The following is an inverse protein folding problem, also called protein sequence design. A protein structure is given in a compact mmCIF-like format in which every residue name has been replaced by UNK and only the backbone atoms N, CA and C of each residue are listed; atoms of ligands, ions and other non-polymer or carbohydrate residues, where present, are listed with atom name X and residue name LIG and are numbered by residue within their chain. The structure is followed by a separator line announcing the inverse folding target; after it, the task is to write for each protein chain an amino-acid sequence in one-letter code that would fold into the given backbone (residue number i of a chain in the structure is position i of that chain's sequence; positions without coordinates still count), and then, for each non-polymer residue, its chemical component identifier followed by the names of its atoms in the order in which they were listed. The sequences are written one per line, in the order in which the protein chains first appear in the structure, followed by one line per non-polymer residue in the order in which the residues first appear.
data_IF_481810567529
#
_entry.id   IF_481810567529
#
_cell.length_a   1.000
_cell.length_b   1.000
_cell.length_c   1.000
_cell.angle_alpha   90.00
_cell.angle_beta   90.00
_cell.angle_gamma   90.00
#
_symmetry.space_group_name_H-M   'P 1'
#
loop_
_entity.id
_entity.type
_entity.pdbx_description
1 polymer ?
#
# COMPACT_ATOMS: atom_id res chain seq x y z
N UNK A 1 -25.76 9.38 4.59
CA UNK A 1 -25.12 8.99 3.54
C UNK A 1 -24.06 9.81 2.68
N UNK A 2 -22.88 9.07 2.34
CA UNK A 2 -21.91 10.37 0.84
C UNK A 2 -22.99 10.24 -0.19
N UNK A 3 -22.68 11.04 -0.71
CA UNK A 3 -23.65 11.32 -2.31
C UNK A 3 -22.83 10.14 -3.28
N UNK A 4 -21.41 9.65 -2.94
CA UNK A 4 -20.82 8.84 -3.46
C UNK A 4 -20.88 7.37 -2.96
N UNK A 5 -21.77 6.78 -2.30
CA UNK A 5 -22.38 5.77 -1.88
C UNK A 5 -21.95 4.93 -2.62
N UNK A 6 -22.42 4.82 -3.66
CA UNK A 6 -22.51 3.55 -4.94
C UNK A 6 -21.38 3.15 -5.42
N UNK A 7 -20.89 4.84 -5.95
CA UNK A 7 -19.30 4.44 -6.49
C UNK A 7 -18.33 3.86 -5.76
N UNK A 8 -18.48 4.53 -4.51
CA UNK A 8 -17.60 4.10 -3.44
C UNK A 8 -17.50 2.48 -3.31
N UNK A 9 -18.62 2.01 -3.06
CA UNK A 9 -19.03 0.04 -3.06
C UNK A 9 -18.30 -0.48 -4.51
N UNK A 10 -19.08 0.19 -5.59
CA UNK A 10 -18.43 -0.31 -6.38
C UNK A 10 -17.00 -0.24 -7.11
N UNK A 11 -16.51 0.93 -6.56
CA UNK A 11 -15.00 0.90 -6.95
C UNK A 11 -14.04 0.03 -5.45
N UNK A 12 -14.53 -0.19 -4.41
CA UNK A 12 -14.31 -1.25 -3.62
C UNK A 12 -13.53 -2.48 -3.99
N UNK A 13 -14.96 -2.77 -4.20
CA UNK A 13 -15.37 -4.45 -5.33
C UNK A 13 -14.72 -4.49 -6.35
N UNK A 14 -14.21 -3.48 -7.07
CA UNK A 14 -13.67 -3.55 -8.30
C UNK A 14 -12.06 -3.70 -8.08
N UNK A 15 -11.67 -2.81 -7.14
CA UNK A 15 -10.13 -2.72 -6.42
C UNK A 15 -9.97 -4.83 -5.97
N UNK A 16 -10.47 -5.08 -4.82
CA UNK A 16 -10.84 -6.47 -4.55
C UNK A 16 -10.95 -7.56 -5.31
N UNK A 17 -11.26 -7.36 -6.74
CA UNK A 17 -11.65 -8.16 -7.72
C UNK A 17 -11.13 -9.31 -7.70
N UNK A 18 -11.31 -10.80 -7.41
CA UNK A 18 -10.28 -12.34 -7.45
C UNK A 18 -9.35 -12.24 -8.39
N UNK A 19 -8.20 -12.82 -8.13
CA UNK A 19 -6.97 -12.98 -8.85
C UNK A 19 -6.36 -11.26 -8.79
N UNK A 20 -6.84 -10.07 -8.75
CA UNK A 20 -5.89 -9.05 -8.67
C UNK A 20 -4.96 -8.38 -7.65
N UNK A 21 -4.09 -7.79 -7.57
CA UNK A 21 -3.63 -7.00 -6.31
C UNK A 21 -3.20 -5.92 -6.41
N UNK A 22 -3.07 -4.61 -5.92
CA UNK A 22 -2.86 -3.27 -5.99
C UNK A 22 -1.08 -3.03 -6.07
N UNK A 23 -1.07 -2.27 -7.30
CA UNK A 23 0.53 -2.16 -7.46
C UNK A 23 0.63 -0.75 -6.30
N UNK A 24 1.68 -0.54 -5.52
CA UNK A 24 2.39 0.32 -4.79
C UNK A 24 3.60 1.21 -5.91
N UNK A 25 3.23 2.34 -6.28
CA UNK A 25 4.18 3.50 -6.02
C UNK A 25 4.22 4.71 -5.87
N UNK A 26 3.87 4.45 -4.98
CA UNK A 26 3.21 5.55 -3.73
C UNK A 26 5.17 5.82 -2.99
N UNK A 27 6.25 5.60 -3.13
CA UNK A 27 7.32 6.09 -2.43
C UNK A 27 7.09 7.55 -2.70
N UNK A 28 7.78 7.69 -0.71
CA UNK A 28 8.22 8.93 -1.26
C UNK A 28 9.32 9.54 -2.25
N UNK A 29 9.76 10.86 -2.41
CA UNK A 29 10.95 11.47 -2.66
C UNK A 29 12.06 10.92 -2.11
N UNK A 30 12.33 11.07 -0.67
CA UNK A 30 13.42 10.19 -0.02
C UNK A 30 13.64 9.30 -0.04
N UNK A 31 12.19 7.78 -0.04
CA UNK A 31 12.26 6.38 -0.58
C UNK A 31 13.14 6.40 -2.19
N UNK A 32 12.50 6.95 -2.71
CA UNK A 32 12.74 6.35 -4.49
C UNK A 32 14.15 6.94 -4.44
N UNK A 33 14.75 8.20 -3.89
CA UNK A 33 16.14 8.46 -3.69
C UNK A 33 16.96 7.27 -2.87
N UNK A 34 16.79 6.66 -1.88
CA UNK A 34 17.46 5.32 -1.11
C UNK A 34 17.23 4.30 -1.91
N UNK A 35 16.21 4.04 -3.07
CA UNK A 35 16.66 3.02 -4.00
C UNK A 35 17.14 3.42 -5.47
N UNK A 36 17.60 4.58 -5.69
CA UNK A 36 17.91 4.82 -6.74
C UNK A 36 19.76 4.66 -6.36
N UNK A 37 20.00 5.03 -5.33
CA UNK A 37 21.46 5.15 -4.73
C UNK A 37 22.10 4.08 -4.90
N UNK A 38 22.11 2.60 -5.12
CA UNK A 38 22.20 1.55 -5.08
C UNK A 38 22.79 1.47 -6.12
N UNK A 39 21.99 1.75 -6.92
CA UNK A 39 22.32 1.73 -8.70
C UNK A 39 22.28 2.70 -9.74
N UNK A 40 23.12 3.57 -8.86
CA UNK A 40 23.95 4.84 -9.44
C UNK A 40 22.91 5.95 -10.21
N UNK A 41 21.99 5.76 -9.97
CA UNK A 41 20.34 6.54 -10.90
C UNK A 41 20.60 8.21 -9.53
N UNK A 42 20.68 9.11 -10.29
CA UNK A 42 19.76 10.55 -9.88
C UNK A 42 18.72 10.92 -9.35
N UNK A 43 18.34 11.15 -8.20
CA UNK A 43 17.01 11.40 -7.73
C UNK A 43 16.25 12.37 -8.54
N UNK A 44 16.35 12.70 -9.39
CA UNK A 44 15.70 13.88 -10.22
C UNK A 44 14.06 13.44 -10.15
N UNK A 45 13.45 14.60 -10.67
CA UNK A 45 11.89 14.70 -10.74
C UNK A 45 11.31 13.41 -12.82
N UNK A 46 12.61 14.24 -13.60
CA UNK A 46 12.39 13.20 -14.66
C UNK A 46 12.86 11.51 -14.38
N UNK A 47 13.50 11.07 -13.78
CA UNK A 47 14.37 10.11 -13.18
C UNK A 47 13.05 8.85 -12.15
N UNK A 48 12.90 9.68 -11.76
CA UNK A 48 11.50 9.25 -10.80
C UNK A 48 10.44 8.96 -11.84
N UNK A 49 9.60 9.98 -12.70
CA UNK A 49 8.65 9.98 -13.52
C UNK A 49 9.29 8.88 -14.82
N UNK A 50 10.57 8.70 -15.48
CA UNK A 50 10.90 7.45 -16.07
C UNK A 50 10.37 5.97 -15.17
N UNK A 51 11.00 6.01 -14.05
CA UNK A 51 10.83 4.97 -13.20
C UNK A 51 9.44 4.20 -12.86
N UNK A 52 8.07 5.25 -12.96
CA UNK A 52 6.62 5.39 -12.99
C UNK A 52 6.20 5.00 -13.88
N UNK A 53 6.87 5.77 -15.11
CA UNK A 53 6.54 5.90 -16.54
C UNK A 53 6.24 3.82 -17.07
N UNK A 54 7.92 3.55 -16.81
CA UNK A 54 7.89 1.77 -16.94
C UNK A 54 6.99 1.09 -16.02
N UNK A 55 6.56 1.37 -15.01
CA UNK A 55 5.62 0.57 -14.21
C UNK A 55 4.49 0.19 -15.45
N UNK A 56 3.98 1.71 -15.25
CA UNK A 56 2.66 1.74 -15.68
C UNK A 56 2.40 1.60 -17.15
N UNK A 57 3.29 1.49 -18.06
CA UNK A 57 3.62 0.86 -19.43
C UNK A 57 3.71 -0.34 -19.65
N UNK A 58 4.02 -1.48 -18.30
CA UNK A 58 3.88 -2.22 -18.66
C UNK A 58 2.83 -3.26 -19.15
N UNK A 59 3.37 -3.67 -20.40
CA UNK A 59 2.16 -4.38 -20.85
C UNK A 59 1.59 -5.55 -20.83
N UNK A 60 -0.15 -5.63 -20.21
CA UNK A 60 -0.66 -6.97 -19.71
C UNK A 60 -1.15 -6.90 -18.37
N UNK A 61 0.10 -5.49 -17.23
CA UNK A 61 -0.09 -5.15 -16.43
C UNK A 61 -1.35 -5.46 -15.42
N UNK A 62 -2.61 -4.99 -16.18
CA UNK A 62 -3.83 -4.54 -15.67
C UNK A 62 -4.89 -5.91 -15.73
N UNK A 63 -4.02 -7.36 -16.35
CA UNK A 63 -4.85 -8.48 -16.25
C UNK A 63 -4.15 -8.88 -14.26
N UNK A 64 -3.51 -8.44 -13.84
CA UNK A 64 -3.33 -8.76 -12.53
C UNK A 64 -3.59 -7.86 -11.63
N UNK A 65 -3.86 -6.47 -11.86
CA UNK A 65 -3.49 -5.49 -11.37
C UNK A 65 -5.08 -4.97 -11.13
N UNK A 66 -5.32 -4.34 -9.93
CA UNK A 66 -6.96 -3.75 -10.37
C UNK A 66 -6.63 -2.24 -9.90
N UNK A 67 -5.46 -1.79 -9.43
CA UNK A 67 -5.63 -0.30 -8.99
C UNK A 67 -3.95 0.01 -8.47
N UNK A 68 -3.73 1.13 -8.74
CA UNK A 68 -2.07 1.71 -8.39
C UNK A 68 -2.44 3.00 -7.70
N UNK A 69 -1.31 2.80 -6.60
CA UNK A 69 -1.25 4.03 -5.28
C UNK A 69 -0.16 4.50 -6.13
N UNK A 70 -0.39 5.98 -6.03
CA UNK A 70 0.08 7.05 -6.74
C UNK A 70 1.06 7.73 -5.25
N UNK A 71 2.14 8.13 -5.89
CA UNK A 71 2.90 9.39 -5.09
C UNK A 71 1.69 10.37 -5.50
N UNK A 72 1.95 11.87 -4.79
CA UNK A 72 0.99 12.93 -5.40
C UNK A 72 1.88 13.60 -6.74
N UNK A 73 3.48 13.79 -7.22
CA UNK A 73 4.07 13.75 -8.08
C UNK A 73 3.38 12.91 -9.22
N UNK A 74 3.54 11.39 -9.20
CA UNK A 74 3.09 10.78 -10.13
C UNK A 74 1.58 11.00 -10.86
N UNK A 75 0.47 11.68 -9.49
CA UNK A 75 -0.73 11.07 -10.47
C UNK A 75 -0.73 12.52 -11.15
N UNK A 76 0.09 13.85 -11.40
CA UNK A 76 -0.28 14.84 -12.28
C UNK A 76 0.80 14.61 -13.39
N UNK A 77 1.66 13.31 -13.15
CA UNK A 77 2.90 13.34 -14.55
C UNK A 77 2.27 12.91 -15.89
N UNK A 78 2.95 13.32 -16.70
CA UNK A 78 2.59 12.48 -18.08
C UNK A 78 3.70 12.35 -18.49
N UNK A 79 3.43 11.13 -19.77
CA UNK A 79 4.68 11.19 -21.09
C UNK A 79 5.18 12.27 -21.53
N UNK A 80 6.65 11.75 -21.72
CA UNK A 80 7.31 12.88 -22.92
C UNK A 80 6.20 13.63 -24.58
N UNK A 81 5.31 12.50 -24.33
CA UNK A 81 3.93 12.46 -25.27
C UNK A 81 3.24 13.28 -24.95
N UNK A 82 2.89 13.44 -23.67
CA UNK A 82 2.09 14.00 -22.91
C UNK A 82 0.67 13.78 -22.98
N UNK A 83 0.70 11.97 -22.59
CA UNK A 83 -0.59 11.70 -22.03
C UNK A 83 0.02 11.21 -20.19
N UNK A 84 -1.34 11.33 -20.26
CA UNK A 84 -1.68 11.48 -18.23
C UNK A 84 -1.22 9.92 -18.00
N UNK A 85 -0.17 9.81 -16.69
CA UNK A 85 -0.48 8.50 -15.80
C UNK A 85 -1.42 7.94 -15.59
N UNK A 86 -2.43 8.82 -14.96
CA UNK A 86 -4.06 8.28 -14.62
C UNK A 86 -4.59 7.77 -16.10
N UNK A 87 -4.77 8.34 -17.71
CA UNK A 87 -5.32 7.70 -18.37
C UNK A 87 -4.43 6.55 -18.56
N UNK A 88 -3.43 6.28 -18.61
CA UNK A 88 -2.37 5.07 -19.20
C UNK A 88 -2.88 4.09 -18.38
N UNK A 89 -2.92 4.23 -16.88
CA UNK A 89 -3.60 2.83 -15.63
C UNK A 89 -4.77 2.83 -16.28
N UNK A 90 -6.10 3.97 -16.80
CA UNK A 90 -7.04 3.83 -17.17
C UNK A 90 -7.07 3.01 -18.62
N UNK A 91 -6.95 3.38 -19.48
CA UNK A 91 -6.49 2.45 -20.96
C UNK A 91 -6.10 0.58 -20.25
N UNK A 92 -5.68 0.20 -19.60
CA UNK A 92 -5.33 -0.98 -18.86
C UNK A 92 -6.22 -1.37 -18.09
N UNK A 93 -7.20 -0.72 -17.55
CA UNK A 93 -8.38 -1.27 -16.57
C UNK A 93 -7.88 -1.49 -15.35
N UNK A 94 -6.58 -0.29 -15.07
CA UNK A 94 -6.23 -0.31 -13.43
C UNK A 94 -6.71 1.24 -12.95
N UNK A 95 -7.05 1.03 -11.35
CA UNK A 95 -7.99 2.40 -10.84
C UNK A 95 -6.81 3.07 -10.21
N UNK A 96 -6.23 4.00 -10.79
CA UNK A 96 -5.85 5.15 -10.01
C UNK A 96 -5.96 5.39 -8.52
N UNK A 97 -4.61 5.77 -7.67
CA UNK A 97 -5.28 5.73 -6.72
C UNK A 97 -4.16 6.57 -6.41
N UNK A 98 -4.38 7.01 -4.33
CA UNK A 98 -3.39 8.38 -3.74
C UNK A 98 -2.82 7.95 -2.54
N UNK A 99 -1.19 8.25 -2.11
CA UNK A 99 -1.15 8.28 -0.82
C UNK A 99 -1.55 9.64 -0.87
N UNK A 100 -2.19 9.58 0.62
CA UNK A 100 -2.54 11.42 1.59
C UNK A 100 -2.13 11.28 2.75
N UNK A 101 -1.53 10.56 3.17
CA UNK A 101 -0.38 10.76 4.32
C UNK A 101 0.60 11.59 4.21
N UNK A 102 1.14 12.31 5.34
CA UNK A 102 1.81 13.05 5.21
C UNK A 102 3.22 12.62 6.12
N UNK A 103 3.52 11.30 6.12
CA UNK A 103 4.50 10.73 6.68
C UNK A 103 4.05 10.53 8.77
N UNK A 104 5.09 9.97 9.25
CA UNK A 104 4.67 9.91 10.80
C UNK A 104 5.25 11.00 11.52
N UNK A 105 5.26 11.77 12.92
CA UNK A 105 5.70 12.34 13.55
C UNK A 105 5.35 11.50 15.14
N UNK A 106 6.39 12.09 15.89
CA UNK A 106 6.68 11.40 17.19
C UNK A 106 4.81 11.93 18.06
N UNK A 107 5.14 10.98 18.91
CA UNK A 107 3.77 11.02 19.62
C UNK A 107 4.47 11.39 20.96
N UNK A 108 4.09 12.35 20.86
CA UNK A 108 4.58 13.11 22.35
C UNK A 108 3.74 12.02 23.67
N UNK A 109 4.81 11.93 25.08
CA UNK A 109 4.29 11.37 26.18
C UNK A 109 4.24 9.48 25.73
N UNK A 110 5.06 9.69 24.99
CA UNK A 110 4.88 7.54 24.31
C UNK A 110 6.45 7.42 24.51
N UNK A 111 6.68 6.07 24.60
CA UNK A 111 8.51 5.72 24.88
C UNK A 111 8.40 5.14 22.47
N UNK A 112 8.62 6.55 22.28
CA UNK A 112 9.64 6.54 20.69
C UNK A 112 8.07 5.90 19.50
N UNK A 113 7.02 6.12 19.99
CA UNK A 113 5.93 5.83 18.66
C UNK A 113 5.33 6.99 18.42
N UNK A 114 4.35 6.86 17.64
CA UNK A 114 4.19 8.04 15.87
C UNK A 114 2.65 7.79 15.68
N UNK A 115 2.83 9.11 15.15
CA UNK A 115 1.01 9.07 14.70
C UNK A 115 1.39 9.93 13.27
N UNK A 116 0.39 9.50 12.38
CA UNK A 116 0.74 9.70 11.26
C UNK A 116 -0.21 11.39 10.64
N UNK A 117 0.74 12.02 10.04
CA UNK A 117 -0.07 13.43 9.95
C UNK A 117 -0.61 13.39 8.56
N UNK A 118 -1.75 14.61 8.18
CA UNK A 118 -2.01 14.87 6.97
C UNK A 118 -3.38 14.99 6.92
N UNK A 119 -4.33 15.29 8.17
CA UNK A 119 -5.51 15.50 8.44
C UNK A 119 -5.92 16.78 7.67
N UNK A 120 -5.05 17.57 8.80
CA UNK A 120 -5.09 19.14 7.80
C UNK A 120 -5.61 19.43 6.70
N UNK A 121 -6.24 20.43 5.95
CA UNK A 121 -6.47 20.22 4.29
C UNK A 121 -7.15 19.07 3.17
N UNK A 122 -7.15 18.00 4.06
CA UNK A 122 -7.20 16.79 3.23
C UNK A 122 -8.44 16.47 2.45
N UNK A 123 -9.41 17.51 2.91
CA UNK A 123 -10.89 17.70 2.35
C UNK A 123 -10.37 18.30 0.68
N UNK A 124 -9.38 19.33 0.86
CA UNK A 124 -9.46 20.21 -0.72
C UNK A 124 -8.29 19.25 -1.06
N UNK A 125 -7.62 18.52 -0.68
CA UNK A 125 -6.59 17.65 -1.41
C UNK A 125 -7.23 16.59 -2.30
N UNK A 126 -7.97 16.03 -1.53
CA UNK A 126 -8.92 14.62 -1.68
C UNK A 126 -9.89 15.62 -2.72
N UNK A 127 -10.51 16.58 -2.89
CA UNK A 127 -11.22 16.95 -4.19
C UNK A 127 -10.63 16.58 -5.35
N UNK A 128 -9.05 17.61 -4.77
CA UNK A 128 -8.19 17.78 -6.30
C UNK A 128 -7.98 16.45 -7.02
N UNK A 129 -7.59 15.26 -5.91
CA UNK A 129 -7.00 14.22 -6.64
C UNK A 129 -8.43 13.07 -6.91
N UNK A 130 -9.66 13.22 -6.63
CA UNK A 130 -10.90 12.79 -7.66
C UNK A 130 -11.02 13.67 -8.40
N UNK A 131 -10.78 15.11 -9.04
CA UNK A 131 -11.12 15.54 -9.90
C UNK A 131 -9.81 15.27 -11.05
N UNK A 132 -8.59 14.95 -10.62
CA UNK A 132 -7.43 14.42 -11.25
C UNK A 132 -7.53 12.71 -11.93
N UNK A 133 -8.43 12.27 -11.16
CA UNK A 133 -9.00 11.06 -11.81
C UNK A 133 -8.77 9.56 -10.92
N UNK A 134 -8.09 9.95 -9.44
CA UNK A 134 -7.90 9.58 -8.53
C UNK A 134 -9.57 8.43 -7.80
N UNK A 135 -9.80 7.37 -7.67
CA UNK A 135 -10.61 6.76 -6.87
C UNK A 135 -10.66 6.02 -5.46
N UNK A 136 -9.50 6.12 -5.21
CA UNK A 136 -8.95 5.57 -3.94
C UNK A 136 -7.73 6.27 -3.34
N UNK A 137 -7.68 6.39 -2.31
CA UNK A 137 -6.75 6.94 -1.01
C UNK A 137 -6.32 5.79 -0.44
N UNK A 138 -4.92 6.05 0.38
CA UNK A 138 -4.43 4.85 1.04
C UNK A 138 -3.40 5.93 1.96
N UNK A 139 -3.69 5.48 3.54
CA UNK A 139 -3.01 6.55 4.66
C UNK A 139 -2.45 5.09 5.41
N UNK A 140 -1.28 5.24 5.53
CA UNK A 140 -0.62 4.56 6.71
C UNK A 140 0.03 4.87 8.08
N UNK A 141 -0.69 4.29 8.97
CA UNK A 141 -0.50 4.23 10.35
C UNK A 141 0.63 3.29 10.93
N UNK A 142 1.65 3.81 11.65
CA UNK A 142 2.73 2.47 11.83
C UNK A 142 2.70 2.60 13.79
N UNK A 143 2.66 1.08 13.76
CA UNK A 143 2.77 0.32 15.34
C UNK A 143 3.90 -0.11 15.50
N UNK A 144 4.95 -0.18 16.31
CA UNK A 144 6.01 -0.97 16.94
C UNK A 144 5.50 -1.50 17.66
N UNK A 145 6.19 -3.18 18.08
CA UNK A 145 5.99 -4.06 19.12
C UNK A 145 7.47 -3.54 19.93
N UNK A 146 7.40 -3.62 20.91
CA UNK A 146 8.65 -3.57 22.25
C UNK A 146 8.40 -4.26 23.27
N UNK A 147 9.63 -4.53 23.85
CA UNK A 147 9.56 -5.10 25.60
C UNK A 147 9.10 -4.26 26.95
N UNK A 148 9.44 -2.68 26.48
CA UNK A 148 8.51 -1.93 27.24
C UNK A 148 7.26 -1.97 27.11
N UNK A 149 6.57 -2.77 26.41
CA UNK A 149 4.90 -2.43 26.19
C UNK A 149 4.43 -1.73 25.46
N UNK A 150 4.98 -1.52 24.33
CA UNK A 150 4.16 -0.93 22.88
C UNK A 150 3.82 -2.21 22.22
N UNK A 151 3.22 -1.42 21.54
CA UNK A 151 2.24 -0.38 21.29
C UNK A 151 1.33 -0.18 23.07
N UNK A 152 1.38 1.25 22.93
CA UNK A 152 0.84 1.79 24.34
C UNK A 152 -0.91 2.07 24.16
N UNK A 153 -2.28 1.95 24.69
CA UNK A 153 -2.97 2.05 24.57
C UNK A 153 -3.38 3.53 23.82
N UNK A 154 -2.66 4.20 24.28
CA UNK A 154 -3.03 6.08 23.43
C UNK A 154 -2.17 6.15 21.85
N UNK A 155 -1.10 5.01 21.63
CA UNK A 155 -0.56 5.30 20.34
C UNK A 155 -1.82 3.74 19.49
N UNK A 156 -2.43 3.06 20.37
CA UNK A 156 -3.56 2.45 19.48
C UNK A 156 -4.70 3.56 19.07
N UNK A 157 -4.81 4.44 20.36
CA UNK A 157 -6.30 4.84 20.06
C UNK A 157 -6.14 6.02 19.03
N UNK A 158 -5.25 6.96 19.34
CA UNK A 158 -5.09 7.90 18.40
C UNK A 158 -4.73 7.55 17.13
N UNK A 159 -4.00 6.14 16.70
CA UNK A 159 -3.79 6.08 15.13
C UNK A 159 -5.15 5.34 14.48
N UNK A 160 -6.20 4.80 15.61
CA UNK A 160 -7.47 4.23 14.94
C UNK A 160 -8.00 5.21 15.02
N UNK A 161 -8.11 6.32 15.73
CA UNK A 161 -9.14 7.84 15.14
C UNK A 161 -8.66 8.13 13.99
N UNK A 162 -7.10 8.77 13.99
CA UNK A 162 -7.04 9.41 12.99
C UNK A 162 -7.37 8.49 11.40
N UNK A 163 -7.05 7.43 11.54
CA UNK A 163 -8.01 6.33 10.33
C UNK A 163 -9.17 6.37 9.77
N UNK A 164 -9.86 6.46 10.97
CA UNK A 164 -11.30 6.23 10.84
C UNK A 164 -11.69 7.65 10.06
N UNK A 165 -11.07 9.12 11.02
CA UNK A 165 -10.92 10.51 10.23
C UNK A 165 -10.78 10.38 9.55
N UNK A 166 -9.73 9.82 8.35
CA UNK A 166 -9.37 10.31 7.20
C UNK A 166 -9.94 9.19 6.12
N UNK A 167 -10.77 8.39 6.55
CA UNK A 167 -11.94 7.43 5.99
C UNK A 167 -12.68 8.31 5.85
N UNK A 168 -13.32 8.84 6.53
CA UNK A 168 -14.68 9.81 6.41
C UNK A 168 -14.41 10.73 5.32
N UNK A 169 -13.53 11.59 5.42
CA UNK A 169 -13.05 12.39 4.45
C UNK A 169 -12.83 12.57 3.42
N UNK A 170 -11.94 11.15 3.12
CA UNK A 170 -12.06 10.21 1.61
C UNK A 170 -13.08 10.30 0.72
N UNK A 171 -14.31 9.37 1.84
CA UNK A 171 -15.39 8.87 0.74
C UNK A 171 -16.53 9.96 1.10
N UNK A 172 -16.02 11.34 1.91
CA UNK A 172 -17.06 12.38 1.32
C UNK A 172 -16.47 13.41 0.00
N UNK A 173 -15.64 12.74 -0.38
CA UNK A 173 -14.77 13.39 -1.69
C UNK A 173 -14.67 12.26 -2.71
N UNK A 174 -15.53 10.86 -2.53
CA UNK A 174 -15.75 9.93 -3.66
C UNK A 174 -14.46 9.35 -3.57
N UNK A 175 -13.23 8.85 -2.92
CA UNK A 175 -12.39 8.46 -3.06
C UNK A 175 -12.31 7.10 -1.77
N UNK A 176 -12.17 5.59 -2.06
CA UNK A 176 -12.50 4.73 -1.40
C UNK A 176 -11.31 4.56 -0.36
N UNK A 177 -11.11 4.94 0.84
CA UNK A 177 -10.39 4.41 1.75
C UNK A 177 -9.54 3.24 1.69
N UNK A 178 -8.31 3.04 1.45
CA UNK A 178 -7.35 2.08 1.79
C UNK A 178 -6.98 2.17 3.39
N UNK A 179 -7.28 1.37 4.30
CA UNK A 179 -7.29 1.89 5.96
C UNK A 179 -5.80 0.89 6.30
N UNK A 180 -4.86 1.58 6.40
CA UNK A 180 -3.58 0.48 6.24
C UNK A 180 -3.04 0.84 8.11
N UNK A 181 -3.36 -0.27 9.23
CA UNK A 181 -3.10 0.12 10.87
C UNK A 181 -2.03 -1.09 10.28
N UNK A 182 -0.55 -0.54 10.16
CA UNK A 182 0.49 -1.58 9.91
C UNK A 182 1.28 -1.78 11.42
N UNK A 183 1.43 -2.91 11.75
CA UNK A 183 2.05 -3.55 12.81
C UNK A 183 3.63 -3.46 12.50
N UNK A 184 4.70 -3.11 12.56
CA UNK A 184 6.02 -3.36 12.07
C UNK A 184 6.51 -4.38 12.65
N UNK A 185 7.42 -4.93 12.12
CA UNK A 185 8.13 -6.32 12.30
C UNK A 185 9.53 -6.10 13.01
N UNK A 186 10.00 -5.10 13.22
CA UNK A 186 11.37 -4.77 13.68
C UNK A 186 11.17 -5.56 15.28
N UNK A 187 12.24 -6.31 15.80
CA UNK A 187 12.43 -6.74 16.92
C UNK A 187 12.80 -7.99 16.69
N UNK A 188 12.22 -9.03 18.21
CA UNK A 188 12.62 -10.43 18.40
C UNK A 188 10.98 -10.96 19.23
N UNK A 189 10.14 -10.48 18.99
CA UNK A 189 8.61 -10.52 19.25
C UNK A 189 8.55 -11.76 18.78
N UNK A 190 7.32 -13.09 19.17
CA UNK A 190 6.96 -14.14 18.69
C UNK A 190 5.71 -14.02 17.71
N UNK A 191 5.09 -15.05 17.30
CA UNK A 191 4.28 -15.19 16.31
C UNK A 191 2.78 -14.87 17.07
N UNK A 192 2.75 -15.16 18.14
CA UNK A 192 1.75 -15.04 19.37
C UNK A 192 1.53 -13.00 19.89
N UNK A 193 2.70 -12.99 19.89
CA UNK A 193 2.72 -11.85 20.21
C UNK A 193 2.43 -10.90 19.14
N UNK A 194 2.62 -10.89 17.86
CA UNK A 194 2.62 -9.92 16.56
C UNK A 194 1.04 -10.51 16.40
N UNK A 195 0.33 -11.85 16.80
CA UNK A 195 -1.34 -11.88 16.25
C UNK A 195 -1.94 -11.04 17.64
N UNK A 196 -1.59 -11.19 18.98
CA UNK A 196 -1.95 -10.46 20.01
C UNK A 196 -2.26 -8.99 19.88
N UNK A 197 -0.78 -8.53 19.05
CA UNK A 197 -0.90 -7.08 19.11
C UNK A 197 -1.83 -6.63 17.66
N UNK A 198 -1.37 -7.20 16.69
CA UNK A 198 -2.39 -6.65 15.56
C UNK A 198 -3.74 -7.20 15.38
N UNK A 199 -4.31 -7.96 16.66
CA UNK A 199 -5.96 -8.07 17.05
C UNK A 199 -6.37 -6.83 17.72
N UNK A 200 -5.43 -6.74 19.14
CA UNK A 200 -5.79 -5.33 19.50
C UNK A 200 -5.92 -4.25 18.68
N UNK A 201 -5.16 -3.53 17.54
CA UNK A 201 -4.87 -2.72 16.65
C UNK A 201 -5.96 -2.82 15.76
N UNK A 202 -6.42 -4.03 15.04
CA UNK A 202 -7.80 -3.79 13.90
C UNK A 202 -8.97 -3.77 14.88
N UNK A 203 -9.29 -4.40 16.10
CA UNK A 203 -10.50 -4.28 17.12
C UNK A 203 -10.38 -2.41 17.14
N UNK A 204 -9.38 -2.21 17.27
CA UNK A 204 -9.75 -0.52 17.93
C UNK A 204 -9.83 0.41 16.68
N UNK A 205 -9.02 -0.12 15.24
CA UNK A 205 -9.29 0.61 14.25
C UNK A 205 -10.97 0.78 13.56
N UNK A 206 -11.14 -0.57 13.66
CA UNK A 206 -12.62 -0.86 13.12
C UNK A 206 -14.06 -0.33 14.21
N UNK A 207 -13.73 -0.92 15.66
CA UNK A 207 -14.55 0.41 16.61
C UNK A 207 -14.66 2.26 16.05
N UNK A 208 -13.35 2.73 15.85
CA UNK A 208 -13.17 4.41 15.59
C UNK A 208 -14.02 4.47 14.05
N UNK A 209 -13.26 3.58 13.28
CA UNK A 209 -14.53 3.29 11.83
C UNK A 209 -15.79 3.28 12.08
N UNK A 210 -16.45 2.34 12.68
CA UNK A 210 -17.57 2.51 13.22
C UNK A 210 -18.34 3.77 13.87
N UNK A 211 -17.80 4.04 14.56
CA UNK A 211 -18.00 5.29 15.73
C UNK A 211 -18.08 6.83 14.48
N UNK A 212 -17.22 6.73 13.71
CA UNK A 212 -16.39 8.23 12.87
C UNK A 212 -17.77 7.65 11.63
N UNK A 213 -18.38 6.49 11.62
CA UNK A 213 -20.01 6.29 10.54
C UNK A 213 -18.93 5.79 9.11
N UNK A 214 -17.97 5.26 8.88
CA UNK A 214 -17.40 4.68 7.70
C UNK A 214 -18.57 3.67 7.12
N UNK A 215 -18.41 4.21 6.04
CA UNK A 215 -18.97 2.98 4.83
C UNK A 215 -17.86 2.11 4.59
N UNK A 216 -18.13 0.84 5.52
CA UNK A 216 -17.26 -0.38 5.61
C UNK A 216 -17.45 -0.96 4.29
N UNK A 217 -18.37 -0.88 3.17
CA UNK A 217 -18.48 -1.70 2.01
C UNK A 217 -18.01 -0.96 0.96
N UNK A 218 -17.51 0.47 1.09
CA UNK A 218 -17.21 1.30 0.25
C UNK A 218 -15.85 1.42 0.71
N UNK A 219 -15.26 1.15 1.82
CA UNK A 219 -13.38 0.69 2.50
C UNK A 219 -12.73 -0.63 1.80
N UNK A 220 -11.36 -0.52 2.00
CA UNK A 220 -10.52 -1.56 2.26
C UNK A 220 -9.23 -1.59 3.14
N UNK A 221 -8.71 -2.32 3.73
CA UNK A 221 -7.77 -3.41 4.67
C UNK A 221 -6.75 -3.31 3.97
N UNK A 222 -5.57 -2.93 4.26
CA UNK A 222 -3.78 -3.07 4.25
C UNK A 222 -3.16 -3.51 5.13
N UNK A 223 -3.53 -4.61 6.13
CA UNK A 223 -2.37 -4.40 7.33
C UNK A 223 -1.01 -5.70 6.94
N UNK A 224 -0.06 -5.61 7.93
CA UNK A 224 0.65 -6.55 7.12
C UNK A 224 0.29 -8.26 7.97
N UNK A 225 0.87 -9.09 6.93
CA UNK A 225 0.79 -10.03 7.53
C UNK A 225 1.20 -10.70 8.70
N UNK A 226 0.60 -11.35 9.88
CA UNK A 226 1.33 -11.67 11.14
C UNK A 226 2.50 -12.38 11.17
N UNK A 227 3.22 -11.55 11.73
CA UNK A 227 5.02 -12.53 11.43
C UNK A 227 5.55 -12.56 12.75
N UNK A 228 6.38 -13.24 13.03
CA UNK A 228 7.23 -13.08 14.36
C UNK A 228 8.05 -11.97 13.77
N UNK A 229 8.64 -10.92 14.27
CA UNK A 229 10.15 -10.20 14.38
C UNK A 229 11.11 -10.53 13.44
N UNK A 230 11.85 -9.60 13.00
CA UNK A 230 12.56 -9.65 11.68
C UNK A 230 13.98 -10.87 12.60
N UNK A 231 14.20 -10.13 14.17
CA UNK A 231 15.22 -10.66 14.71
C UNK A 231 15.00 -12.06 15.53
N UNK A 232 13.17 -12.30 15.50
CA UNK A 232 13.64 -13.48 16.20
C UNK A 232 13.96 -15.03 15.52
N UNK A 233 14.55 -15.63 16.28
CA UNK A 233 15.69 -16.89 15.76
C UNK A 233 13.84 -18.36 15.56
N UNK A 234 13.10 -17.62 15.92
CA UNK A 234 12.52 -18.87 16.22
C UNK A 234 11.63 -19.71 14.65
N UNK A 235 11.65 -21.37 14.64
CA UNK A 235 11.42 -21.48 13.53
C UNK A 235 9.59 -21.06 12.96
N UNK A 236 9.33 -20.25 12.01
CA UNK A 236 8.38 -19.72 11.78
C UNK A 236 7.82 -20.39 10.48
N UNK A 237 6.55 -21.24 9.56
CA UNK A 237 6.63 -21.34 8.07
C UNK A 237 5.81 -20.75 7.80
N UNK A 238 5.27 -20.47 6.62
CA UNK A 238 4.38 -19.44 5.65
C UNK A 238 3.46 -20.03 6.26
N UNK A 239 2.70 -21.42 6.73
CA UNK A 239 1.51 -21.64 6.97
C UNK A 239 1.34 -21.23 8.32
N UNK A 240 1.76 -21.25 9.30
CA UNK A 240 1.56 -20.72 10.72
C UNK A 240 1.76 -19.21 10.61
N UNK A 241 2.37 -18.06 9.53
CA UNK A 241 1.87 -16.90 9.48
C UNK A 241 0.74 -17.21 8.62
N UNK A 242 0.06 -17.52 7.88
CA UNK A 242 -0.97 -17.99 7.03
C UNK A 242 -2.03 -17.65 8.12
N UNK A 243 -2.04 -19.11 9.18
CA UNK A 243 -2.90 -19.71 10.26
C UNK A 243 -2.87 -18.25 11.19
N UNK A 244 -1.91 -18.17 11.58
CA UNK A 244 -1.90 -16.34 12.21
C UNK A 244 -2.94 -15.58 12.13
N UNK A 245 -1.95 -14.81 10.43
CA UNK A 245 -3.34 -13.98 9.79
C UNK A 245 -4.93 -13.99 9.67
N UNK A 246 -5.12 -15.25 9.24
CA UNK A 246 -6.09 -15.12 9.38
C UNK A 246 -7.33 -15.36 9.68
N UNK A 247 -6.55 -16.13 11.17
CA UNK A 247 -7.08 -16.26 13.05
C UNK A 247 -7.83 -14.32 12.90
N UNK A 248 -6.63 -13.73 12.89
CA UNK A 248 -7.04 -12.23 13.44
C UNK A 248 -7.31 -11.45 12.81
N UNK A 249 -7.90 -11.65 11.28
CA UNK A 249 -8.80 -11.41 10.21
C UNK A 249 -10.20 -11.47 10.59
N UNK A 250 -10.17 -13.06 11.29
CA UNK A 250 -11.82 -13.76 11.26
C UNK A 250 -12.45 -13.26 12.34
N UNK A 251 -11.08 -12.52 13.37
CA UNK A 251 -11.76 -12.02 14.86
C UNK A 251 -12.27 -10.59 14.52
N UNK A 252 -11.85 -9.72 13.93
CA UNK A 252 -11.77 -8.75 13.46
C UNK A 252 -12.06 -7.89 12.47
N UNK A 253 -12.07 -8.38 11.66
CA UNK A 253 -12.45 -7.55 10.59
C UNK A 253 -14.25 -8.03 9.83
N UNK A 254 -14.95 -6.49 9.36
CA UNK A 254 -16.41 -6.56 9.55
C UNK A 254 -16.04 -7.44 8.19
N UNK A 255 -17.58 -7.97 7.85
CA UNK A 255 -17.79 -8.95 6.92
C UNK A 255 -18.33 -7.71 6.33
N UNK A 256 -18.85 -6.56 5.97
CA UNK A 256 -19.13 -5.56 5.15
C UNK A 256 -17.77 -5.16 4.34
N UNK A 257 -16.45 -5.09 5.02
CA UNK A 257 -15.80 -4.90 4.37
C UNK A 257 -14.86 -5.61 2.66
N UNK A 258 -14.78 -5.17 1.75
CA UNK A 258 -15.31 -6.27 0.23
C UNK A 258 -13.11 -6.82 0.25
N UNK A 259 -12.70 -6.40 1.13
CA UNK A 259 -11.17 -7.25 0.58
C UNK A 259 -10.11 -6.34 1.54
N UNK A 260 -9.07 -7.59 1.22
CA UNK A 260 -7.75 -7.09 2.42
C UNK A 260 -6.48 -7.16 1.03
N UNK A 261 -5.57 -6.05 1.00
CA UNK A 261 -4.51 -5.65 0.76
C UNK A 261 -3.50 -5.99 1.52
N UNK A 262 -2.63 -6.85 1.64
CA UNK A 262 -1.08 -7.46 2.20
C UNK A 262 -0.54 -6.39 1.94
N UNK A 263 0.74 -5.85 2.36
CA UNK A 263 1.88 -5.70 2.92
C UNK A 263 2.88 -6.98 2.80
N UNK A 264 3.95 -6.91 2.06
CA UNK A 264 4.97 -8.26 2.53
C UNK A 264 5.40 -7.93 4.03
N UNK A 265 5.61 -6.80 4.57
CA UNK A 265 5.95 -6.69 5.92
C UNK A 265 7.55 -7.18 5.82
N UNK A 266 8.68 -6.66 5.12
CA UNK A 266 10.49 -7.51 5.02
C UNK A 266 9.96 -8.88 4.72
N UNK A 267 9.58 -9.19 4.69
CA UNK A 267 9.43 -10.90 3.66
C UNK A 267 10.21 -10.91 2.40
N UNK A 268 10.85 -11.52 1.78
CA UNK A 268 11.24 -11.60 0.38
C UNK A 268 9.89 -12.21 -0.67
N UNK A 269 10.20 -12.23 -1.50
CA UNK A 269 8.96 -11.70 -3.08
C UNK A 269 8.57 -13.19 -2.94
N UNK A 270 9.12 -14.02 -2.51
CA UNK A 270 9.22 -15.80 -2.73
C UNK A 270 7.94 -16.01 -1.48
N UNK A 271 8.69 -15.71 -0.21
CA UNK A 271 8.10 -16.09 1.01
C UNK A 271 6.71 -15.34 0.95
N UNK A 272 6.43 -13.88 0.72
CA UNK A 272 5.38 -13.26 0.64
C UNK A 272 4.35 -14.13 -0.18
N UNK A 273 4.84 -14.11 -1.29
CA UNK A 273 3.61 -15.04 -2.55
C UNK A 273 3.32 -16.04 -1.71
N UNK A 274 4.50 -17.22 -1.16
CA UNK A 274 4.23 -18.10 -0.47
C UNK A 274 3.06 -18.42 0.78
N UNK A 275 3.18 -16.98 1.37
CA UNK A 275 2.41 -16.72 2.36
C UNK A 275 0.76 -16.73 1.86
N UNK A 276 0.61 -15.74 1.17
CA UNK A 276 -0.63 -14.98 0.34
C UNK A 276 -1.37 -16.24 -0.41
N UNK A 277 -0.50 -17.26 -0.77
CA UNK A 277 -1.29 -18.45 -1.35
C UNK A 277 -1.78 -19.29 -0.06
N UNK A 278 -1.01 -19.81 0.80
CA UNK A 278 -1.34 -20.74 2.04
C UNK A 278 -2.89 -19.62 2.63
N UNK A 279 -2.83 -18.23 2.96
CA UNK A 279 -3.84 -17.61 3.26
C UNK A 279 -4.94 -17.30 2.09
N UNK A 280 -4.50 -17.74 1.21
CA UNK A 280 -5.63 -17.77 0.33
C UNK A 280 -6.40 -19.12 -0.09
N UNK A 281 -5.22 -20.30 0.38
CA UNK A 281 -5.86 -22.07 0.49
C UNK A 281 -6.60 -22.18 2.00
N UNK A 282 -6.46 -21.00 2.68
CA UNK A 282 -6.88 -21.55 4.20
C UNK A 282 -8.47 -21.86 4.17
N UNK A 283 -8.80 -23.16 4.93
CA UNK A 283 -9.87 -23.57 4.74
C UNK A 283 -11.31 -22.76 5.69
N UNK A 284 -12.45 -22.40 5.26
CA UNK A 284 -12.96 -21.35 5.91
C UNK A 284 -13.40 -19.75 5.88
N UNK A 285 -11.89 -19.39 5.54
CA UNK A 285 -11.76 -18.54 5.20
C UNK A 285 -13.37 -17.57 5.32
N UNK A 286 -13.91 -16.87 5.99
CA UNK A 286 -14.72 -15.57 5.46
C UNK A 286 -14.68 -14.16 5.22
N UNK A 287 -13.36 -14.09 5.30
CA UNK A 287 -12.31 -12.47 4.18
C UNK A 287 -12.92 -13.08 3.00
N UNK A 288 -13.59 -11.98 1.99
CA UNK A 288 -13.90 -11.96 1.07
C UNK A 288 -11.86 -11.02 0.34
N UNK A 289 -11.72 -11.70 -0.62
CA UNK A 289 -10.57 -11.75 -1.83
C UNK A 289 -8.99 -10.84 -1.07
N UNK A 290 -8.01 -11.76 -0.51
CA UNK A 290 -6.94 -11.35 -0.62
C UNK A 290 -6.34 -10.90 -1.25
N UNK A 291 -5.50 -9.90 -1.81
CA UNK A 291 -4.51 -9.72 -2.45
C UNK A 291 -3.00 -9.49 -2.01
N UNK A 292 -2.08 -9.08 -2.96
CA UNK A 292 -0.74 -9.11 -2.43
C UNK A 292 -0.71 -7.65 -3.04
N UNK A 293 -0.13 -6.34 -2.20
CA UNK A 293 0.54 -5.43 -3.06
C UNK A 293 1.50 -5.73 -3.34
N UNK A 294 1.67 -5.28 -5.00
CA UNK A 294 2.92 -5.75 -5.41
C UNK A 294 4.25 -4.70 -5.72
N UNK A 295 4.40 -4.56 -4.65
CA UNK A 295 5.45 -3.58 -3.99
C UNK A 295 6.53 -4.06 -4.56
N UNK A 296 6.99 -5.55 -4.00
CA UNK A 296 8.73 -6.06 -4.63
C UNK A 296 8.94 -7.03 -5.52
N UNK A 297 7.84 -7.63 -6.37
CA UNK A 297 7.93 -8.56 -7.25
C UNK A 297 9.16 -7.77 -8.47
N UNK A 298 8.80 -6.25 -8.77
CA UNK A 298 9.30 -5.84 -9.76
C UNK A 298 10.41 -5.14 -9.40
N UNK A 299 11.00 -5.17 -8.37
CA UNK A 299 12.43 -4.86 -8.08
C UNK A 299 13.19 -5.90 -8.15
N UNK A 300 13.13 -7.13 -7.36
CA UNK A 300 14.09 -8.61 -7.69
C UNK A 300 13.47 -8.85 -8.99
N UNK A 301 12.53 -9.18 -9.66
CA UNK A 301 12.95 -9.44 -11.50
C UNK A 301 13.61 -8.10 -12.23
N UNK A 302 13.53 -7.02 -11.54
CA UNK A 302 14.56 -6.02 -12.38
C UNK A 302 16.05 -5.95 -11.95
N UNK A 303 16.30 -6.09 -10.97
CA UNK A 303 17.55 -6.76 -10.20
C UNK A 303 18.31 -7.91 -10.92
N UNK A 304 17.20 -8.67 -10.89
CA UNK A 304 17.68 -10.30 -11.62
C UNK A 304 17.88 -10.33 -13.00
N UNK A 305 17.23 -9.16 -12.87
CA UNK A 305 17.27 -9.28 -15.30
C UNK A 305 18.10 -7.79 -15.20
N UNK A 306 19.61 -8.55 -15.00
CA UNK A 306 20.79 -6.78 -15.15
C UNK A 306 20.73 -5.70 -15.91
N UNK A 307 19.72 -5.92 -16.67
CA UNK A 307 19.50 -4.90 -18.29
C UNK A 307 18.13 -3.40 -18.05
N UNK A 308 17.60 -4.15 -17.42
CA UNK A 308 16.03 -3.03 -17.76
C UNK A 308 16.28 -1.42 -17.35
N UNK A 309 15.96 -1.89 -15.75
CA UNK A 309 16.08 -0.53 -14.88
C UNK A 309 17.06 0.51 -15.33
N UNK A 310 18.54 0.32 -14.97
CA UNK A 310 19.43 1.38 -15.76
C UNK A 310 18.96 1.62 -16.83
N UNK A 311 18.97 0.50 -18.16
CA UNK A 311 18.99 1.04 -19.48
C UNK A 311 17.68 1.78 -19.65
N UNK A 312 16.24 1.55 -19.01
CA UNK A 312 15.21 3.02 -19.28
C UNK A 312 15.61 3.94 -18.07
N UNK A 313 16.41 3.73 -17.27
CA UNK A 313 16.52 5.68 -17.38
C UNK A 313 18.19 6.17 -17.53
N UNK A 314 18.90 5.60 -17.95
CA UNK A 314 20.02 6.24 -19.02
C UNK A 314 19.77 6.95 -20.46
N UNK A 315 20.20 7.98 -20.33
CA UNK A 315 19.72 8.55 -22.00
C UNK A 315 20.39 8.08 -22.86
N UNK A 316 19.54 7.59 -24.60
CA UNK A 316 20.04 7.18 -25.48
C UNK A 316 21.39 7.80 -25.90
N UNK A 317 22.59 6.53 -26.27
CA UNK A 317 23.81 6.77 -26.54
C UNK A 317 23.10 8.03 -27.75
N UNK A 318 23.86 9.17 -27.93
CA UNK A 318 23.92 10.12 -29.17
C UNK A 318 24.00 9.36 -30.42
N UNK A 319 23.04 9.16 -31.80
CA UNK A 319 23.46 8.90 -32.94
C UNK A 319 24.68 8.86 -33.48
N UNK A 320 25.39 7.69 -33.67
CA UNK A 320 26.41 7.75 -34.26
C UNK A 320 25.80 8.45 -35.84
N UNK A 321 26.56 9.16 -36.17
CA UNK A 321 27.18 10.02 -37.25
C UNK A 321 26.53 8.92 -38.57
N UNK A 322 26.26 9.05 -40.17
CA UNK A 322 25.88 8.74 -40.59
C UNK A 322 27.38 8.17 -41.39
N UNK A 323 27.86 6.90 -41.67
CA UNK A 323 29.10 6.44 -41.73
C UNK A 323 29.50 6.55 -43.55
N UNK A 324 29.65 7.75 -44.03
CA UNK A 324 30.12 8.03 -45.03
C UNK A 324 31.18 7.23 -45.97
N UNK A 325 30.90 5.92 -46.81
CA UNK A 325 31.80 5.10 -47.37
C UNK A 325 32.21 6.07 -48.55
N UNK A 326 33.60 6.07 -48.40
CA UNK A 326 34.75 6.62 -49.47
C UNK A 326 34.90 5.10 -50.24
#
# INVERSE_FOLDING_TARGET
MTDYASELVATANAIAAPGKGILAADESTGTIGARFAPIGVENTEDNRRRYRQLLFETAGLGEFISGVICYEEALFQSTPGGKKFVDLMADQGMIPGIKVDLGVRPLFGTDGETVTQGITDLDKRCAKYYKQGARFAKWRAVLRISDSGCPSQLSIDENARTLARYATICQANGLVPIIEPEVLMDGEHSLERSAEVTERVMAATWKACSDAHVLLEGSLLKPNMVRPGVDNKAPCTSEDIARATVRVLQHTMPVACPGVTFLSGGMSEEQATEVLDAINRFPGKKVRHSSLLLLLLLFGCLCAAHCCVPCAIRPAPPLLPPCTRK
#
